data_IF_717881311639
#
_entry.id   IF_717881311639
#
_cell.length_a   1.000
_cell.length_b   1.000
_cell.length_c   1.000
_cell.angle_alpha   90.00
_cell.angle_beta   90.00
_cell.angle_gamma   90.00
#
_symmetry.space_group_name_H-M   'P 1'
#
loop_
_entity.id
_entity.type
_entity.pdbx_description
1 polymer ?
#
# COMPACT_ATOMS: atom_id res chain seq x y z
N UNK A 1 -0.07 24.74 19.82
CA UNK A 1 -1.59 23.48 19.32
C UNK A 1 -0.79 23.61 17.41
N UNK A 2 -0.09 24.52 16.96
CA UNK A 2 0.04 24.80 15.26
C UNK A 2 0.91 23.53 14.93
N UNK A 3 2.20 23.10 16.07
CA UNK A 3 3.02 21.82 15.80
C UNK A 3 2.28 20.48 15.65
N UNK A 4 0.99 21.01 16.20
CA UNK A 4 0.44 19.47 16.61
C UNK A 4 -0.25 19.05 15.00
N UNK A 5 -0.68 20.29 14.37
CA UNK A 5 -1.75 19.94 13.37
C UNK A 5 -0.78 19.65 12.26
N UNK A 6 0.67 20.29 12.28
CA UNK A 6 1.57 20.38 11.32
C UNK A 6 2.22 18.69 11.04
N UNK A 7 2.57 18.01 12.07
CA UNK A 7 2.59 16.99 12.59
C UNK A 7 1.83 15.66 11.78
N UNK A 8 0.19 16.04 12.06
CA UNK A 8 -0.59 15.80 11.51
C UNK A 8 -0.81 15.44 9.87
N UNK A 9 -0.78 16.98 9.58
CA UNK A 9 -0.63 17.38 8.14
C UNK A 9 0.32 16.26 7.40
N UNK A 10 1.25 16.32 8.03
CA UNK A 10 2.51 15.23 7.66
C UNK A 10 2.85 13.68 7.42
N UNK A 11 1.87 13.32 8.67
CA UNK A 11 1.64 12.13 9.01
C UNK A 11 0.26 11.71 7.76
N UNK A 12 -0.13 12.30 7.59
CA UNK A 12 -1.98 12.31 6.64
C UNK A 12 -1.29 12.09 5.26
N UNK A 13 -0.06 13.45 5.26
CA UNK A 13 0.29 13.37 3.84
C UNK A 13 1.37 11.85 3.74
N UNK A 14 1.85 11.82 4.66
CA UNK A 14 2.82 10.46 4.14
C UNK A 14 1.45 8.99 4.01
N UNK A 15 0.90 9.33 4.69
CA UNK A 15 -0.15 7.89 4.56
C UNK A 15 -0.88 7.88 2.96
N UNK A 16 -1.10 8.87 2.69
CA UNK A 16 -1.67 9.00 1.61
C UNK A 16 -1.14 9.17 0.23
N UNK A 17 0.66 9.51 0.31
CA UNK A 17 1.31 8.46 -0.69
C UNK A 17 1.04 7.48 -0.58
N UNK A 18 1.72 6.52 0.13
CA UNK A 18 2.26 5.53 0.72
C UNK A 18 0.87 4.51 0.06
N UNK A 19 -0.76 4.65 0.51
CA UNK A 19 -1.78 4.54 0.07
C UNK A 19 -1.63 4.54 -1.36
N UNK A 20 -1.36 5.53 -1.86
CA UNK A 20 -1.88 6.07 -3.52
C UNK A 20 -0.80 5.02 -4.16
N UNK A 21 0.64 3.87 -3.54
CA UNK A 21 1.51 2.92 -4.09
C UNK A 21 0.41 2.15 -5.02
N UNK A 22 1.31 1.64 -6.21
CA UNK A 22 0.35 0.30 -7.49
C UNK A 22 0.65 -0.58 -6.81
N UNK A 23 -0.22 -1.04 -5.09
CA UNK A 23 0.33 -2.07 -4.75
C UNK A 23 -1.18 -2.73 -4.21
N UNK A 24 -1.36 -3.93 -4.54
CA UNK A 24 -3.35 -4.52 -5.25
C UNK A 24 -3.93 -3.84 -3.72
N UNK A 25 -3.68 -4.05 -2.30
CA UNK A 25 -3.92 -4.14 -1.34
C UNK A 25 -4.40 -2.50 -1.14
N UNK A 26 -3.68 -2.01 -1.68
CA UNK A 26 -3.87 -0.34 -1.53
C UNK A 26 -4.92 0.38 -2.20
N UNK A 27 -4.99 1.24 -1.80
CA UNK A 27 -6.32 2.00 -2.75
C UNK A 27 -5.73 2.74 -3.88
N UNK A 28 -4.16 2.81 -4.42
CA UNK A 28 -3.42 2.95 -5.45
C UNK A 28 -3.40 1.27 -6.50
N UNK A 29 -3.23 0.71 -5.49
CA UNK A 29 -3.79 -0.39 -6.35
C UNK A 29 -5.12 -1.14 -7.46
N UNK A 30 -6.41 -0.38 -6.72
CA UNK A 30 -7.54 -0.44 -7.77
C UNK A 30 -7.19 0.93 -8.86
N UNK A 31 -6.69 2.15 -8.54
CA UNK A 31 -6.08 2.88 -9.45
C UNK A 31 -5.31 2.34 -10.64
N UNK A 32 -4.27 1.54 -10.35
CA UNK A 32 -3.56 0.76 -11.03
C UNK A 32 -4.30 -0.24 -12.01
N UNK A 33 -5.50 -1.02 -11.70
CA UNK A 33 -6.39 -1.95 -11.94
C UNK A 33 -7.27 -1.06 -13.07
N UNK A 34 -7.29 0.01 -12.61
CA UNK A 34 -8.39 0.57 -13.43
C UNK A 34 -7.08 1.65 -14.52
N UNK A 35 -6.39 2.08 -14.43
CA UNK A 35 -5.30 2.09 -15.50
C UNK A 35 -4.93 1.35 -16.34
N UNK A 36 -4.78 0.09 -15.79
CA UNK A 36 -4.84 -1.50 -16.89
C UNK A 36 -6.02 -1.38 -17.50
N UNK A 37 -7.05 -1.10 -16.93
CA UNK A 37 -8.45 -1.27 -17.65
C UNK A 37 -8.46 -0.03 -18.91
N UNK A 38 -8.42 1.21 -18.80
CA UNK A 38 -8.36 2.20 -19.78
C UNK A 38 -7.40 1.76 -20.65
N UNK A 39 -6.33 1.59 -20.52
CA UNK A 39 -5.34 0.86 -21.49
C UNK A 39 -5.93 -0.52 -22.13
N UNK A 40 -6.00 -1.36 -21.48
CA UNK A 40 -7.28 -2.60 -22.04
C UNK A 40 -7.79 -2.02 -23.12
N UNK A 41 -8.88 -1.68 -22.45
CA UNK A 41 -10.19 -1.34 -23.29
C UNK A 41 -11.36 -2.04 -23.01
N UNK A 42 -11.12 -3.00 -21.62
CA UNK A 42 -11.61 -4.01 -21.24
C UNK A 42 -11.64 -4.46 -19.85
N UNK A 43 -12.40 -5.01 -18.66
CA UNK A 43 -12.21 -4.85 -17.64
C UNK A 43 -11.36 -6.33 -17.26
N UNK A 44 -10.45 -5.96 -16.18
CA UNK A 44 -10.09 -7.04 -15.56
C UNK A 44 -10.69 -8.32 -15.03
N UNK A 45 -10.35 -9.52 -15.67
CA UNK A 45 -11.02 -10.79 -14.89
C UNK A 45 -10.92 -10.72 -13.29
N UNK A 46 -12.01 -11.37 -12.72
CA UNK A 46 -12.09 -11.35 -10.85
C UNK A 46 -10.41 -12.48 -10.50
N UNK A 47 -10.50 -13.00 -12.03
CA UNK A 47 -9.90 -14.24 -11.16
C UNK A 47 -7.94 -13.42 -10.96
N UNK A 48 -7.56 -12.51 -11.90
CA UNK A 48 -6.52 -11.78 -12.28
C UNK A 48 -6.34 -10.71 -10.93
N UNK A 49 -7.51 -10.34 -10.77
CA UNK A 49 -7.44 -9.27 -9.46
C UNK A 49 -7.58 -9.66 -7.90
N UNK A 50 -8.20 -11.26 -7.67
CA UNK A 50 -7.93 -12.28 -6.93
C UNK A 50 -7.20 -12.43 -6.62
N UNK A 51 -5.98 -12.73 -7.62
CA UNK A 51 -4.54 -13.27 -7.69
C UNK A 51 -3.55 -12.16 -6.98
N UNK A 52 -4.24 -11.07 -8.08
CA UNK A 52 -2.84 -10.11 -7.58
C UNK A 52 -3.19 -9.50 -5.90
N UNK A 53 -4.74 -9.66 -5.74
CA UNK A 53 -5.14 -8.89 -4.55
C UNK A 53 -4.00 -9.77 -2.99
N UNK A 54 -4.10 -11.28 -2.96
CA UNK A 54 -3.66 -12.33 -2.36
C UNK A 54 -1.98 -12.07 -2.61
N UNK A 55 -1.64 -12.33 -3.53
CA UNK A 55 -0.62 -11.24 -4.14
C UNK A 55 0.15 -10.10 -2.95
N UNK A 56 -0.44 -9.42 -3.12
CA UNK A 56 -0.70 -8.00 -2.59
C UNK A 56 -0.38 -8.09 -0.77
N UNK A 57 -0.80 -9.35 -0.37
CA UNK A 57 -1.61 -9.53 1.15
C UNK A 57 -0.30 -10.00 1.54
N UNK A 58 0.14 -10.94 0.56
CA UNK A 58 1.33 -12.15 0.79
C UNK A 58 2.60 -10.79 1.09
N UNK A 59 2.77 -10.09 0.27
CA UNK A 59 4.02 -9.02 -0.16
C UNK A 59 4.20 -8.30 1.60
N UNK A 60 2.83 -7.41 1.83
CA UNK A 60 2.22 -6.53 2.26
C UNK A 60 2.98 -6.92 3.87
N UNK A 61 2.18 -8.42 4.49
CA UNK A 61 2.71 -9.13 5.07
C UNK A 61 4.25 -9.83 5.86
N UNK A 62 4.76 -9.98 4.40
CA UNK A 62 5.80 -10.28 4.61
C UNK A 62 7.18 -9.04 4.77
N UNK A 63 6.65 -7.64 4.03
CA UNK A 63 7.00 -6.40 4.53
C UNK A 63 6.96 -5.92 6.10
N UNK A 64 5.87 -6.21 6.56
CA UNK A 64 5.72 -5.74 7.74
C UNK A 64 6.34 -6.64 9.02
N UNK A 65 6.14 -7.71 8.65
CA UNK A 65 7.05 -8.67 9.41
C UNK A 65 8.83 -8.36 9.26
N UNK A 66 9.23 -8.32 8.31
CA UNK A 66 10.33 -7.49 8.30
C UNK A 66 10.89 -6.42 8.38
N UNK A 67 9.96 -5.23 8.63
CA UNK A 67 9.72 -3.85 8.91
C UNK A 67 9.66 -4.30 10.63
N UNK A 68 8.78 -4.75 10.99
CA UNK A 68 8.60 -5.16 12.96
C UNK A 68 9.99 -6.03 13.34
N UNK A 69 10.41 -6.85 12.60
CA UNK A 69 11.54 -7.80 13.21
C UNK A 69 13.17 -6.82 12.96
N UNK A 70 13.10 -5.58 12.21
CA UNK A 70 14.24 -4.54 12.41
C UNK A 70 13.88 -3.77 13.39
N UNK A 71 12.66 -3.03 13.72
CA UNK A 71 12.01 -2.45 14.76
C UNK A 71 12.68 -3.25 16.18
N UNK A 72 12.43 -4.45 16.24
CA UNK A 72 12.59 -5.46 17.38
C UNK A 72 14.25 -5.31 17.03
N UNK A 73 14.60 -5.66 16.55
CA UNK A 73 16.56 -5.87 16.44
C UNK A 73 17.05 -4.60 16.78
N UNK A 74 16.36 -3.29 16.23
CA UNK A 74 17.15 -1.94 16.78
C UNK A 74 16.67 -1.78 18.45
N UNK A 75 15.20 -2.00 18.69
CA UNK A 75 15.53 -2.06 20.13
C UNK A 75 15.85 -2.68 21.37
N UNK A 76 16.22 -4.04 21.00
CA UNK A 76 16.70 -4.57 21.40
C UNK A 76 19.13 -4.78 21.44
N UNK A 77 19.25 -4.52 20.36
CA UNK A 77 20.51 -4.12 19.88
C UNK A 77 20.67 -3.16 20.57
#
# INVERSE_FOLDING_TARGET
>A
DVYKRQMLALVSLSLGVLNLLPVPVLDGGHVLYYLIEFIKGSPLSDGIQNVGQQVGIAVLLLLMGLALFNDFSRLLG
#
